data_IF_403255894767
#
_entry.id   IF_403255894767
#
_cell.length_a   1.000
_cell.length_b   1.000
_cell.length_c   1.000
_cell.angle_alpha   90.00
_cell.angle_beta   90.00
_cell.angle_gamma   90.00
#
_symmetry.space_group_name_H-M   'P 1'
#
loop_
_entity.id
_entity.type
_entity.pdbx_description
1 polymer ?
#
# COMPACT_ATOMS: atom_id res chain seq x y z
N UNK A 1 5.00 1.26 -15.81
CA UNK A 1 5.85 3.12 -15.73
C UNK A 1 5.89 3.33 -14.34
N UNK A 2 6.75 3.62 -13.78
CA UNK A 2 6.80 4.37 -12.52
C UNK A 2 7.31 5.91 -12.47
N UNK A 3 5.99 6.93 -12.17
CA UNK A 3 6.13 8.10 -11.37
C UNK A 3 6.73 8.65 -10.96
N UNK A 4 7.92 8.88 -10.63
CA UNK A 4 8.47 9.63 -9.40
C UNK A 4 7.65 10.48 -8.49
N UNK A 5 7.54 10.30 -7.26
CA UNK A 5 7.02 10.87 -6.24
C UNK A 5 7.15 12.49 -6.77
N UNK A 6 6.23 13.87 -6.56
CA UNK A 6 6.31 14.65 -6.50
C UNK A 6 6.73 15.90 -7.81
N UNK A 7 6.75 14.40 -8.86
CA UNK A 7 7.60 14.44 -10.32
C UNK A 7 7.31 16.23 -10.80
N UNK A 8 6.18 16.70 -10.88
CA UNK A 8 5.37 17.94 -11.13
C UNK A 8 4.16 17.91 -9.77
N UNK A 9 4.15 19.44 -10.15
CA UNK A 9 3.00 19.90 -9.05
C UNK A 9 1.46 19.41 -9.58
N UNK A 10 1.15 18.37 -10.53
CA UNK A 10 0.02 17.86 -10.61
C UNK A 10 0.40 16.57 -9.62
N UNK A 11 1.18 15.55 -10.24
CA UNK A 11 1.78 14.63 -9.28
C UNK A 11 1.88 14.78 -7.79
N UNK A 12 2.50 16.03 -7.64
CA UNK A 12 2.40 16.47 -6.39
C UNK A 12 0.97 16.46 -5.45
N UNK A 13 -0.04 17.00 -6.37
CA UNK A 13 -1.71 17.37 -6.10
C UNK A 13 -2.44 16.30 -6.05
N UNK A 14 -1.83 15.45 -6.42
CA UNK A 14 -2.49 13.51 -6.70
C UNK A 14 -2.44 13.34 -4.97
N UNK A 15 -0.90 13.53 -4.95
CA UNK A 15 -0.35 12.56 -3.60
C UNK A 15 -0.94 13.14 -2.47
N UNK A 16 -1.26 14.59 -2.27
CA UNK A 16 -1.72 15.55 -1.34
C UNK A 16 -2.98 15.03 -0.84
N UNK A 17 -3.86 14.66 -1.86
CA UNK A 17 -5.04 14.39 -1.76
C UNK A 17 -5.15 12.61 -1.21
N UNK A 18 -4.36 12.11 -1.84
CA UNK A 18 -3.82 10.64 -1.08
C UNK A 18 -3.86 10.93 0.14
N UNK A 19 -2.81 11.41 0.70
CA UNK A 19 -2.31 11.33 1.82
C UNK A 19 -3.74 11.65 3.00
N UNK A 20 -4.40 13.13 2.16
CA UNK A 20 -5.52 13.97 3.16
C UNK A 20 -6.54 12.61 3.01
N UNK A 21 -7.14 11.76 1.72
CA UNK A 21 -7.86 10.74 1.44
C UNK A 21 -7.80 9.58 2.76
N UNK A 22 -6.33 9.25 2.62
CA UNK A 22 -6.51 7.94 3.83
C UNK A 22 -5.60 7.78 5.05
N UNK A 23 -5.59 9.55 5.66
CA UNK A 23 -4.75 9.48 6.58
C UNK A 23 -3.65 9.34 6.82
N UNK A 24 -2.99 8.86 5.80
CA UNK A 24 -1.35 8.74 5.38
C UNK A 24 -0.18 9.08 5.23
N UNK A 25 0.82 9.72 5.78
CA UNK A 25 1.96 10.64 5.54
C UNK A 25 2.55 10.40 4.26
N UNK A 26 2.41 11.39 3.11
CA UNK A 26 3.07 11.25 1.83
C UNK A 26 4.67 10.72 1.34
N UNK A 27 5.18 10.38 2.71
CA UNK A 27 6.16 10.13 3.06
C UNK A 27 6.49 8.74 3.34
N UNK A 28 5.62 7.78 3.17
CA UNK A 28 5.08 6.89 3.34
C UNK A 28 4.83 6.18 2.35
N UNK A 29 4.56 6.45 0.84
CA UNK A 29 4.44 6.39 -0.10
C UNK A 29 4.93 5.89 -1.00
N UNK A 30 5.26 5.02 -1.76
CA UNK A 30 6.09 4.97 -3.21
C UNK A 30 6.06 5.57 -4.46
N UNK A 31 6.63 5.31 -5.84
CA UNK A 31 6.48 6.35 -6.70
C UNK A 31 4.71 5.57 -7.11
N UNK A 32 4.31 6.30 -7.83
CA UNK A 32 2.94 5.68 -8.64
C UNK A 32 3.55 5.05 -9.85
N UNK A 33 2.73 3.63 -9.81
CA UNK A 33 2.90 2.94 -10.88
C UNK A 33 2.12 2.71 -11.64
N UNK A 34 1.97 3.03 -12.73
CA UNK A 34 0.83 3.32 -13.91
C UNK A 34 1.21 1.80 -14.68
N UNK A 35 0.28 1.30 -14.78
CA UNK A 35 -0.09 -0.15 -15.60
C UNK A 35 -1.12 0.24 -16.85
N UNK A 36 -0.81 -0.35 -17.82
CA UNK A 36 -1.72 -0.81 -18.90
C UNK A 36 -2.17 -2.31 -19.39
N UNK A 37 -3.47 -2.59 -19.40
CA UNK A 37 -3.80 -4.16 -20.17
C UNK A 37 -4.51 -3.91 -21.24
N UNK A 38 -4.63 -4.94 -22.26
CA UNK A 38 -4.57 -4.88 -23.92
C UNK A 38 -5.92 -6.01 -23.36
N UNK A 39 -7.00 -6.03 -24.27
CA UNK A 39 -7.71 -7.30 -24.29
C UNK A 39 -7.20 -8.37 -23.95
N UNK A 40 -7.43 -9.73 -22.76
CA UNK A 40 -7.01 -10.80 -22.55
C UNK A 40 -5.45 -10.84 -21.27
N UNK A 41 -4.83 -9.55 -21.04
CA UNK A 41 -4.40 -9.31 -20.05
C UNK A 41 -4.69 -9.44 -18.74
N UNK A 42 -4.27 -9.91 -17.62
CA UNK A 42 -4.54 -9.86 -16.51
C UNK A 42 -3.57 -9.35 -14.81
N UNK A 43 -4.14 -9.63 -14.16
CA UNK A 43 -3.22 -9.79 -13.16
C UNK A 43 -3.38 -10.78 -11.63
N UNK A 44 -2.70 -11.46 -11.79
CA UNK A 44 -3.15 -12.83 -10.65
C UNK A 44 -2.75 -12.42 -9.48
N UNK A 45 -3.81 -13.26 -8.37
CA UNK A 45 -4.21 -13.29 -6.95
C UNK A 45 -2.48 -13.31 -6.39
N UNK A 46 -2.50 -12.06 -5.79
CA UNK A 46 -1.66 -11.91 -4.91
C UNK A 46 -1.82 -10.45 -3.81
N UNK A 47 -1.13 -10.35 -2.60
CA UNK A 47 -1.10 -9.91 -1.94
C UNK A 47 0.30 -8.10 -1.91
N UNK A 48 0.09 -7.12 -1.59
CA UNK A 48 0.75 -5.80 -1.89
C UNK A 48 1.84 -6.26 -0.66
N UNK A 49 1.48 -6.74 0.39
CA UNK A 49 2.60 -6.76 1.49
C UNK A 49 3.53 -7.67 1.27
N UNK A 50 4.63 -7.31 1.72
CA UNK A 50 5.74 -8.37 1.62
C UNK A 50 5.54 -9.67 1.79
N UNK A 51 6.79 -10.74 1.77
CA UNK A 51 7.30 -11.74 2.48
C UNK A 51 8.92 -12.23 2.53
N UNK A 52 9.44 -10.87 2.06
CA UNK A 52 10.94 -10.96 2.06
C UNK A 52 11.05 -9.87 2.99
N UNK A 53 12.44 -9.99 3.66
CA UNK A 53 12.62 -8.55 4.47
C UNK A 53 13.37 -7.83 3.93
N UNK A 54 13.56 -8.10 2.86
CA UNK A 54 14.48 -6.85 1.78
C UNK A 54 13.38 -5.44 1.36
N UNK A 55 12.46 -6.27 0.97
CA UNK A 55 11.38 -4.78 0.78
C UNK A 55 10.66 -4.26 2.19
N UNK A 56 10.51 -5.12 3.18
CA UNK A 56 10.30 -4.80 4.09
C UNK A 56 11.47 -3.80 5.09
N UNK A 57 12.17 -3.65 4.24
CA UNK A 57 13.83 -2.69 5.32
C UNK A 57 13.54 -1.17 4.74
N UNK A 58 13.07 -1.14 3.58
CA UNK A 58 12.67 0.30 3.33
C UNK A 58 11.50 0.68 3.95
N UNK A 59 10.59 1.30 4.95
CA UNK A 59 9.67 1.56 5.10
C UNK A 59 8.42 0.76 5.46
N UNK A 60 9.27 -0.58 6.12
CA UNK A 60 8.22 -1.83 6.23
C UNK A 60 7.02 -2.32 5.37
N UNK A 61 6.21 -3.36 5.64
CA UNK A 61 5.23 -3.26 4.58
C UNK A 61 4.52 -2.44 4.25
N UNK A 62 4.13 -2.86 2.83
CA UNK A 62 2.58 -1.38 2.38
C UNK A 62 1.55 -2.18 3.27
N UNK A 63 0.92 -1.15 3.99
CA UNK A 63 -0.13 -1.18 4.95
C UNK A 63 -1.38 -0.58 4.35
N UNK A 64 -1.62 -0.33 2.95
CA UNK A 64 -2.46 0.45 1.75
C UNK A 64 -2.30 0.37 0.68
N UNK A 65 -2.93 0.37 -0.03
CA UNK A 65 -3.29 0.39 -1.62
C UNK A 65 -4.04 1.67 -2.21
N UNK A 66 -3.80 2.66 -2.39
CA UNK A 66 -4.68 3.05 -3.71
C UNK A 66 -4.49 2.62 -5.05
N UNK A 67 -5.55 2.30 -5.59
CA UNK A 67 -5.63 1.88 -7.23
C UNK A 67 -6.65 2.98 -7.67
N UNK A 68 -6.14 3.64 -8.42
CA UNK A 68 -6.94 4.91 -9.45
C UNK A 68 -7.19 3.99 -10.99
N UNK A 69 -8.44 4.30 -11.41
CA UNK A 69 -8.86 4.05 -12.79
C UNK A 69 -8.56 5.28 -13.75
N UNK A 70 -7.92 4.81 -14.79
CA UNK A 70 -7.26 6.47 -15.94
C UNK A 70 -8.33 5.95 -16.80
N UNK A 71 -9.10 4.79 -16.90
CA UNK A 71 -10.05 4.54 -18.48
C UNK A 71 -10.99 3.71 -17.64
N UNK A 72 -12.05 3.97 -18.52
CA UNK A 72 -12.93 3.16 -18.60
C UNK A 72 -12.96 2.01 -19.00
N UNK A 73 -13.61 0.77 -18.22
CA UNK A 73 -13.62 -0.40 -19.14
C UNK A 73 -14.88 -0.75 -19.69
N UNK A 74 -14.38 -1.31 -21.05
CA UNK A 74 -16.15 -1.87 -21.77
C UNK A 74 -16.57 -2.86 -21.45
N UNK A 75 -15.64 -4.02 -20.80
CA UNK A 75 -15.73 -5.22 -20.49
C UNK A 75 -14.82 -5.55 -19.51
N UNK A 76 -15.09 -6.55 -18.92
CA UNK A 76 -13.83 -7.42 -17.51
C UNK A 76 -13.12 -6.16 -16.94
N UNK A 77 -11.80 -6.21 -16.93
CA UNK A 77 -10.82 -5.73 -16.17
C UNK A 77 -11.02 -5.63 -14.37
N UNK A 78 -11.90 -6.09 -14.44
CA UNK A 78 -12.55 -5.67 -12.42
C UNK A 78 -10.98 -6.15 -11.64
N UNK A 79 -11.02 -5.56 -10.57
CA UNK A 79 -10.11 -5.61 -9.27
C UNK A 79 -10.94 -6.42 -8.65
N UNK A 80 -10.92 -7.68 -8.03
CA UNK A 80 -11.46 -8.68 -7.15
C UNK A 80 -10.76 -9.06 -6.17
N UNK A 81 -11.44 -9.26 -5.27
CA UNK A 81 -11.40 -9.86 -4.09
C UNK A 81 -11.65 -10.94 -3.45
N UNK A 82 -11.26 -12.32 -4.20
CA UNK A 82 -11.65 -13.85 -3.85
C UNK A 82 -12.13 -14.37 -2.56
N UNK A 83 -11.20 -13.75 -1.56
CA UNK A 83 -11.27 -14.17 0.01
C UNK A 83 -12.05 -12.88 0.93
N UNK A 84 -12.15 -11.74 0.65
CA UNK A 84 -13.23 -10.48 0.95
C UNK A 84 -14.62 -11.35 1.42
N UNK A 85 -14.76 -11.06 2.72
CA UNK A 85 -16.11 -11.63 3.49
C UNK A 85 -17.00 -10.64 2.27
N UNK A 86 -18.46 -11.11 1.77
CA UNK A 86 -19.55 -10.47 1.27
C UNK A 86 -20.43 -10.19 1.97
N UNK A 87 -20.94 -9.16 2.44
CA UNK A 87 -21.50 -8.55 3.93
C UNK A 87 -23.25 -8.81 3.24
N UNK A 88 -23.77 -10.01 4.22
CA UNK A 88 -25.23 -10.96 4.17
C UNK A 88 -26.14 -9.95 3.39
N UNK A 89 -26.05 -8.60 3.86
CA UNK A 89 -26.99 -7.36 3.16
C UNK A 89 -26.85 -7.73 1.43
N UNK A 90 -25.72 -7.59 0.87
CA UNK A 90 -25.28 -7.84 -0.55
C UNK A 90 -25.53 -8.82 -1.43
N UNK A 91 -25.83 -10.07 -0.35
CA UNK A 91 -26.21 -11.55 -1.13
C UNK A 91 -27.44 -11.50 -1.52
N UNK A 92 -27.91 -10.50 -1.45
CA UNK A 92 -29.70 -10.49 -1.80
C UNK A 92 -29.60 -9.11 -3.12
N UNK A 93 -28.35 -8.71 -3.25
CA UNK A 93 -28.71 -7.74 -3.99
C UNK A 93 -28.54 -8.41 -5.45
N UNK A 94 -28.90 -8.00 -6.66
CA UNK A 94 -29.56 -8.89 -7.89
C UNK A 94 -27.56 -9.27 -8.43
N UNK A 95 -27.67 -10.53 -9.06
CA UNK A 95 -26.63 -10.47 -10.00
C UNK A 95 -26.30 -9.56 -10.92
N UNK A 96 -25.34 -8.56 -10.45
CA UNK A 96 -24.61 -7.44 -11.66
C UNK A 96 -24.41 -8.98 -12.73
N UNK A 97 -25.20 -8.97 -13.90
CA UNK A 97 -25.00 -9.29 -15.00
C UNK A 97 -24.34 -9.11 -15.89
N UNK A 98 -23.41 -7.76 -15.57
CA UNK A 98 -22.47 -7.01 -16.33
C UNK A 98 -21.02 -7.26 -15.64
N UNK A 99 -20.80 -7.90 -14.67
CA UNK A 99 -19.54 -8.31 -14.04
C UNK A 99 -19.24 -9.88 -15.02
N UNK A 100 -17.62 -10.22 -15.68
CA UNK A 100 -17.30 -11.04 -15.56
C UNK A 100 -17.23 -12.03 -15.10
N UNK A 101 -16.93 -13.21 -15.62
CA UNK A 101 -17.02 -14.53 -14.73
C UNK A 101 -16.10 -14.69 -13.61
N UNK A 102 -14.62 -13.56 -13.87
CA UNK A 102 -13.32 -13.76 -12.82
C UNK A 102 -14.25 -12.64 -11.37
N UNK A 103 -14.68 -11.60 -12.09
CA UNK A 103 -15.10 -10.82 -11.07
C UNK A 103 -15.87 -11.43 -10.02
N UNK A 104 -16.73 -12.78 -10.44
CA UNK A 104 -17.95 -13.33 -9.58
C UNK A 104 -17.23 -14.00 -8.62
N UNK A 105 -16.04 -14.43 -8.48
CA UNK A 105 -15.45 -15.05 -7.43
C UNK A 105 -15.59 -14.54 -6.18
N UNK A 106 -15.47 -13.08 -6.24
CA UNK A 106 -15.12 -12.16 -4.89
C UNK A 106 -16.25 -11.29 -4.62
N UNK A 107 -15.61 -9.98 -3.73
CA UNK A 107 -16.29 -8.64 -4.32
C UNK A 107 -15.52 -8.14 -5.29
N UNK A 108 -15.92 -7.76 -6.11
CA UNK A 108 -15.42 -6.57 -7.45
C UNK A 108 -16.09 -5.58 -7.41
N UNK A 109 -14.93 -4.48 -8.34
CA UNK A 109 -14.88 -3.12 -8.36
C UNK A 109 -14.28 -2.75 -9.98
N UNK A 110 -15.80 -2.49 -10.53
CA UNK A 110 -15.58 -1.98 -12.42
C UNK A 110 -14.47 -0.92 -12.38
N UNK A 111 -13.69 -1.19 -13.48
CA UNK A 111 -13.03 -0.05 -13.77
C UNK A 111 -13.97 1.37 -14.04
N UNK A 112 -13.46 2.27 -13.65
CA UNK A 112 -14.52 3.64 -14.03
C UNK A 112 -13.59 4.84 -14.25
N UNK A 113 -13.39 5.61 -14.80
CA UNK A 113 -12.03 6.33 -15.32
C UNK A 113 -12.47 7.86 -13.96
N UNK A 114 -11.68 7.94 -13.43
CA UNK A 114 -11.35 8.78 -12.25
C UNK A 114 -11.59 7.77 -10.55
N UNK A 115 -12.27 7.25 -10.37
CA UNK A 115 -12.83 6.15 -9.85
C UNK A 115 -11.18 5.77 -9.12
N UNK A 116 -11.20 5.67 -7.57
CA UNK A 116 -10.28 5.63 -6.99
C UNK A 116 -10.88 4.43 -6.16
N UNK A 117 -10.06 3.47 -5.60
CA UNK A 117 -10.21 1.84 -4.48
C UNK A 117 -8.91 2.15 -3.36
N UNK A 118 -9.52 2.11 -2.38
CA UNK A 118 -8.99 2.25 -1.66
C UNK A 118 -8.77 0.52 -0.63
N UNK A 119 -7.69 -0.25 -0.22
CA UNK A 119 -7.94 -1.21 0.47
C UNK A 119 -6.19 -1.28 1.09
N UNK A 120 -6.46 -1.90 2.53
CA UNK A 120 -5.59 -2.38 3.46
C UNK A 120 -5.20 -3.76 3.59
N UNK A 121 -3.52 -3.64 3.17
CA UNK A 121 -2.81 -4.97 3.42
C UNK A 121 -2.40 -5.37 4.64
N UNK A 122 -2.88 -4.71 5.96
CA UNK A 122 -2.47 -5.25 7.32
C UNK A 122 -4.01 -4.93 7.61
N UNK A 123 -4.28 -5.78 8.61
CA UNK A 123 -4.74 -5.59 9.77
C UNK A 123 -4.38 -4.31 10.83
N UNK A 124 -5.33 -3.89 11.40
CA UNK A 124 -5.40 -2.38 12.32
C UNK A 124 -3.87 -2.98 13.47
N UNK A 125 -3.99 -4.37 13.39
CA UNK A 125 -2.55 -4.84 14.62
C UNK A 125 -1.03 -5.15 13.93
N UNK A 126 -1.11 -4.69 12.55
CA UNK A 126 -0.28 -4.50 11.71
C UNK A 126 0.54 -5.97 11.42
N UNK A 127 -0.68 -6.59 11.25
CA UNK A 127 -0.66 -8.29 10.50
C UNK A 127 -0.99 -8.00 9.13
N UNK A 128 -0.01 -9.00 8.47
CA UNK A 128 -1.05 -9.01 6.95
C UNK A 128 -1.94 -9.78 6.72
N UNK A 129 -3.12 -9.18 6.41
CA UNK A 129 -4.34 -9.64 6.23
C UNK A 129 -4.81 -10.38 4.66
N UNK A 130 -4.87 -11.92 5.22
CA UNK A 130 -5.70 -13.01 4.00
C UNK A 130 -6.68 -11.93 2.92
N UNK A 131 -7.28 -11.59 3.53
CA UNK A 131 -8.87 -11.19 2.87
C UNK A 131 -8.08 -9.75 2.06
N UNK A 132 -7.31 -9.27 1.88
CA UNK A 132 -6.44 -8.12 0.88
C UNK A 132 -6.17 -8.69 -0.05
N UNK A 133 -6.35 -10.41 -0.37
CA UNK A 133 -5.99 -11.48 -1.72
C UNK A 133 -6.53 -10.76 -2.64
N UNK A 134 -6.12 -10.09 -3.71
CA UNK A 134 -7.15 -9.21 -4.84
C UNK A 134 -6.06 -9.55 -6.16
N UNK A 135 -7.01 -9.92 -7.13
CA UNK A 135 -6.46 -9.92 -8.66
C UNK A 135 -6.76 -8.75 -9.43
N UNK A 136 -6.14 -8.51 -10.96
CA UNK A 136 -6.96 -8.08 -11.96
C UNK A 136 -7.82 -8.91 -12.92
N UNK A 137 -8.92 -8.80 -13.50
CA UNK A 137 -9.39 -9.54 -14.04
C UNK A 137 -8.83 -9.62 -15.22
N UNK A 138 -9.78 -10.28 -16.31
CA UNK A 138 -8.98 -9.82 -17.53
C UNK A 138 -9.83 -9.14 -18.39
N UNK A 139 -9.09 -7.83 -19.09
CA UNK A 139 -9.82 -7.06 -20.07
C UNK A 139 -10.50 -7.86 -21.39
N UNK A 140 -11.93 -7.79 -21.25
CA UNK A 140 -12.75 -8.65 -22.20
C UNK A 140 -12.87 -7.94 -23.44
N UNK A 141 -13.07 -6.08 -23.40
CA UNK A 141 -12.97 -5.52 -24.66
C UNK A 141 -13.21 -4.01 -23.79
N UNK A 142 -11.78 -2.83 -25.07
CA UNK A 142 -11.63 -1.66 -24.61
C UNK A 142 -9.96 -2.00 -23.83
N UNK A 143 -9.43 -1.08 -23.20
CA UNK A 143 -7.94 -0.83 -22.48
C UNK A 143 -8.31 -0.40 -20.84
N UNK A 144 -7.49 -0.81 -20.18
CA UNK A 144 -7.75 -0.74 -18.75
C UNK A 144 -6.29 -0.18 -18.29
N UNK A 145 -6.22 1.40 -18.27
CA UNK A 145 -5.09 1.94 -17.59
C UNK A 145 -5.46 2.10 -16.15
N UNK A 146 -4.54 1.96 -15.29
CA UNK A 146 -4.47 2.21 -13.73
C UNK A 146 -3.27 2.89 -13.76
N UNK A 147 -3.31 3.75 -12.42
CA UNK A 147 -2.23 4.42 -11.50
C UNK A 147 -2.06 4.03 -9.97
N UNK A 148 -1.27 2.86 -9.52
CA UNK A 148 -1.46 2.55 -8.22
C UNK A 148 -0.29 3.41 -7.22
N UNK A 149 -0.78 3.63 -5.50
CA UNK A 149 0.08 3.92 -5.06
C UNK A 149 -0.03 2.95 -4.01
N UNK A 150 1.44 2.35 -3.65
CA UNK A 150 1.61 1.53 -2.08
C UNK A 150 1.74 2.81 -0.82
N UNK A 151 1.27 2.51 -0.04
CA UNK A 151 1.70 3.13 1.20
C UNK A 151 2.52 2.37 2.19
N UNK A 152 3.55 2.63 2.79
CA UNK A 152 3.93 2.44 3.97
C UNK A 152 3.99 2.29 4.89
N UNK A 153 3.85 1.56 6.49
CA UNK A 153 3.99 1.63 8.01
C UNK A 153 4.46 2.47 8.22
N UNK A 154 5.95 2.95 7.32
CA UNK A 154 7.05 4.17 7.87
C UNK A 154 7.43 4.80 6.47
N UNK A 155 8.12 5.47 6.58
CA UNK A 155 8.28 6.78 6.05
C UNK A 155 9.54 5.97 4.49
N UNK A 156 9.12 6.03 2.95
CA UNK A 156 9.79 4.97 1.74
C UNK A 156 11.17 5.88 1.66
N UNK A 157 10.58 7.61 2.27
CA UNK A 157 11.88 8.44 1.62
C UNK A 157 12.82 8.55 2.55
N UNK A 158 12.74 7.49 3.58
CA UNK A 158 14.10 7.55 4.69
C UNK A 158 14.97 6.82 3.79
N UNK A 159 16.30 7.33 3.44
CA UNK A 159 17.33 7.37 3.23
C UNK A 159 17.70 6.19 4.26
N UNK A 160 17.71 4.86 4.11
CA UNK A 160 18.77 4.30 5.33
C UNK A 160 20.41 4.45 4.86
N UNK A 161 20.59 6.01 5.13
CA UNK A 161 21.94 5.81 5.10
C UNK A 161 22.24 5.16 6.41
N UNK A 162 23.12 4.52 6.38
CA UNK A 162 24.11 3.43 7.40
C UNK A 162 25.58 4.38 7.40
N UNK A 163 25.15 5.47 7.11
CA UNK A 163 26.26 6.69 8.00
C UNK A 163 25.95 6.52 9.38
N UNK A 164 26.94 5.94 9.60
CA UNK A 164 26.60 5.25 11.32
C UNK A 164 26.77 6.47 12.74
N UNK A 165 26.18 8.12 12.33
CA UNK A 165 25.64 8.88 12.77
C UNK A 165 25.15 8.76 13.88
N UNK A 166 25.14 8.46 15.48
CA UNK A 166 24.67 8.43 16.03
C UNK A 166 23.70 9.57 16.74
N UNK A 167 22.45 9.63 15.97
CA UNK A 167 21.35 10.62 16.27
C UNK A 167 20.19 9.42 16.91
N UNK A 168 19.42 10.85 17.24
CA UNK A 168 17.84 10.42 17.67
C UNK A 168 17.29 11.25 16.35
N UNK A 169 16.36 10.07 15.72
CA UNK A 169 15.41 10.71 14.30
C UNK A 169 14.14 10.86 14.60
N UNK A 170 13.57 10.66 15.86
CA UNK A 170 12.49 11.52 16.43
C UNK A 170 12.48 12.38 17.72
N UNK A 171 11.73 13.47 17.87
CA UNK A 171 12.00 14.09 18.77
C UNK A 171 11.22 13.91 20.07
N UNK A 172 10.61 12.31 19.62
CA UNK A 172 10.18 11.94 21.20
C UNK A 172 11.07 10.76 21.90
N UNK A 173 12.10 10.41 21.13
CA UNK A 173 13.16 9.55 21.73
C UNK A 173 13.86 10.27 22.89
N UNK A 174 13.95 10.81 23.43
CA UNK A 174 13.98 10.85 24.92
C UNK A 174 13.23 11.02 26.12
N UNK A 175 11.73 10.98 25.50
CA UNK A 175 10.33 10.62 26.41
C UNK A 175 10.49 9.48 26.30
N UNK A 176 10.59 8.59 25.07
CA UNK A 176 10.48 7.09 25.21
C UNK A 176 11.27 6.15 26.04
N UNK A 177 13.10 6.88 25.71
CA UNK A 177 13.99 6.03 26.64
C UNK A 177 13.53 6.52 28.00
N UNK A 178 13.40 7.27 28.30
CA UNK A 178 12.97 7.49 29.79
C UNK A 178 11.63 6.65 30.45
N UNK A 179 11.28 6.40 29.58
CA UNK A 179 10.00 5.47 29.58
C UNK A 179 10.16 3.88 29.33
N UNK A 180 11.45 3.31 29.12
CA UNK A 180 12.03 2.03 28.90
C UNK A 180 11.38 1.49 27.99
N UNK A 181 11.24 2.63 26.70
CA UNK A 181 11.33 2.21 25.37
C UNK A 181 12.96 1.23 24.66
N UNK A 182 13.87 1.65 25.13
CA UNK A 182 14.57 1.27 24.82
C UNK A 182 14.86 -0.55 24.91
N UNK A 183 14.26 -1.18 25.90
CA UNK A 183 13.87 -2.46 26.12
C UNK A 183 12.88 -3.09 25.94
N UNK A 184 11.63 -2.19 25.60
CA UNK A 184 9.97 -2.96 25.17
C UNK A 184 9.83 -2.69 23.85
N UNK A 185 10.66 -1.90 23.15
CA UNK A 185 10.89 -1.49 21.55
C UNK A 185 12.10 -1.35 20.94
N UNK A 186 12.69 -2.40 21.71
CA UNK A 186 14.02 -2.53 21.17
C UNK A 186 14.51 -2.24 19.36
N UNK A 187 13.88 -2.80 18.85
CA UNK A 187 14.01 -2.88 17.59
C UNK A 187 13.64 -1.42 16.60
N UNK A 188 12.67 -0.49 17.47
CA UNK A 188 12.38 0.35 17.11
C UNK A 188 13.39 1.82 17.46
N UNK A 189 14.12 1.29 18.50
CA UNK A 189 14.87 2.37 19.52
C UNK A 189 16.37 2.11 19.23
N UNK A 190 16.42 1.05 19.11
CA UNK A 190 18.13 0.25 19.37
C UNK A 190 18.17 0.19 17.74
N UNK A 191 17.41 -0.77 17.03
CA UNK A 191 17.58 -1.63 15.91
C UNK A 191 18.03 -2.89 16.01
N UNK A 192 18.56 -3.35 14.98
CA UNK A 192 18.40 -4.88 14.80
C UNK A 192 19.75 -5.18 14.11
N UNK A 193 20.94 -5.78 14.29
CA UNK A 193 21.66 -6.11 13.43
C UNK A 193 21.79 -5.78 12.03
N UNK A 194 20.77 -5.39 10.96
CA UNK A 194 20.41 -5.32 9.58
C UNK A 194 20.16 -3.71 10.02
N UNK A 195 19.27 -3.24 10.92
CA UNK A 195 18.83 -1.83 10.71
C UNK A 195 19.07 -0.86 11.71
N UNK A 196 19.67 0.22 11.82
CA UNK A 196 19.97 0.86 12.41
C UNK A 196 18.30 1.54 13.37
N UNK A 197 17.88 1.39 14.62
CA UNK A 197 17.31 2.12 15.47
C UNK A 197 16.95 4.01 15.27
N UNK A 198 15.88 4.11 15.37
CA UNK A 198 15.34 5.57 15.64
C UNK A 198 15.76 6.31 16.45
N UNK A 199 16.10 5.76 17.83
CA UNK A 199 16.50 6.42 18.93
C UNK A 199 17.67 6.17 19.86
N UNK A 200 19.09 5.83 19.02
CA UNK A 200 19.99 4.82 19.52
C UNK A 200 20.62 6.36 20.20
N UNK A 201 20.75 7.57 20.06
CA UNK A 201 21.25 7.98 21.04
C UNK A 201 21.00 8.38 22.03
N UNK A 202 19.45 8.64 22.16
CA UNK A 202 18.46 8.00 23.59
C UNK A 202 18.66 7.01 24.23
N UNK A 203 19.13 5.93 23.52
CA UNK A 203 18.71 5.22 24.12
C UNK A 203 20.87 4.33 24.49
N UNK A 204 21.17 5.19 24.31
CA UNK A 204 22.79 5.19 24.72
C UNK A 204 23.70 4.12 24.33
N UNK A 205 23.03 3.72 23.13
CA UNK A 205 23.42 2.14 22.16
C UNK A 205 24.91 2.70 21.54
N UNK A 206 24.56 4.00 21.37
CA UNK A 206 25.92 5.31 20.85
C UNK A 206 25.85 6.18 21.58
#
# INVERSE_FOLDING_TARGET
MFIPKAKDPIVAGIEDKIATWTFLPKENGEDIQVLRYEPGQKYEPHYDYFADKVNIARGGHRIATVLMYLTDVTRGGETVFPEAEVPSRRKASEVDHSLSECAKKGIAVKPRRGDALLFFSLTPHAVPDENSLHAGCPVIEGEKWSATKWIHVDSFDKNLDASGNCADLNESCERWAALGECTKNSEYMVGSPDLPGYCRRSCKVC
#
